data_IF_504330268359
#
_entry.id   IF_504330268359
#
_cell.length_a   1.000
_cell.length_b   1.000
_cell.length_c   1.000
_cell.angle_alpha   90.00
_cell.angle_beta   90.00
_cell.angle_gamma   90.00
#
_symmetry.space_group_name_H-M   'P 1'
#
loop_
_entity.id
_entity.type
_entity.pdbx_description
1 polymer ?
#
# COMPACT_ATOMS: atom_id res chain seq x y z
N UNK A 1 -6.23 22.83 14.33
CA UNK A 1 -5.80 21.41 13.75
C UNK A 1 -5.43 21.36 12.67
N UNK A 2 -4.47 20.67 12.47
CA UNK A 2 -3.77 20.37 10.52
C UNK A 2 -4.17 18.81 11.04
N UNK A 3 -4.57 18.32 9.72
CA UNK A 3 -4.93 16.79 9.33
C UNK A 3 -4.74 16.40 7.92
N UNK A 4 -5.08 15.09 7.91
CA UNK A 4 -5.01 14.40 6.29
C UNK A 4 -6.32 14.51 5.90
N UNK A 5 -6.71 14.88 4.70
CA UNK A 5 -7.70 14.65 3.74
C UNK A 5 -8.74 13.33 4.59
N UNK A 6 -8.03 12.34 5.17
CA UNK A 6 -9.14 10.98 4.92
C UNK A 6 -9.31 11.22 6.80
N UNK A 7 -8.43 12.33 7.66
CA UNK A 7 -8.88 12.87 8.67
C UNK A 7 -9.88 12.91 8.82
N UNK A 8 -9.39 14.72 8.15
CA UNK A 8 -10.68 15.39 7.65
C UNK A 8 -12.28 14.78 7.47
N UNK A 9 -12.24 14.26 6.56
CA UNK A 9 -13.36 12.95 6.04
C UNK A 9 -14.31 12.76 6.90
N UNK A 10 -13.25 12.07 7.80
CA UNK A 10 -13.74 10.96 8.92
C UNK A 10 -14.43 11.96 10.16
N UNK A 11 -13.39 13.09 10.45
CA UNK A 11 -14.01 14.20 11.37
C UNK A 11 -15.03 14.71 11.50
N UNK A 12 -15.68 15.21 9.81
CA UNK A 12 -16.87 15.70 9.41
C UNK A 12 -18.14 14.84 9.77
N UNK A 13 -18.13 13.62 9.70
CA UNK A 13 -19.40 12.59 10.02
C UNK A 13 -19.32 13.40 11.27
N UNK A 14 -18.82 13.59 12.54
CA UNK A 14 -18.85 13.71 13.96
C UNK A 14 -20.06 15.19 13.90
N UNK A 15 -19.56 16.19 13.13
CA UNK A 15 -20.04 17.60 13.18
C UNK A 15 -21.91 17.11 13.26
N UNK A 16 -22.20 16.39 13.12
CA UNK A 16 -24.14 16.47 12.82
C UNK A 16 -24.21 15.82 13.65
N UNK A 17 -23.60 15.08 14.71
CA UNK A 17 -24.56 14.15 15.66
C UNK A 17 -24.31 15.63 17.16
N UNK A 18 -25.27 14.45 18.01
CA UNK A 18 -25.61 14.91 19.19
C UNK A 18 -24.02 14.80 20.22
N UNK A 19 -23.85 15.89 21.63
CA UNK A 19 -22.45 15.29 21.93
C UNK A 19 -22.54 14.47 22.52
N UNK A 20 -23.43 13.24 22.82
CA UNK A 20 -23.34 11.99 23.23
C UNK A 20 -23.22 10.94 21.87
N UNK A 21 -23.13 11.22 20.79
CA UNK A 21 -23.16 10.82 19.48
C UNK A 21 -22.34 9.62 19.46
N UNK A 22 -22.72 8.68 18.98
CA UNK A 22 -21.73 7.60 18.66
C UNK A 22 -21.36 7.14 17.02
N UNK A 23 -20.40 6.80 16.22
CA UNK A 23 -20.77 6.34 15.31
C UNK A 23 -20.08 4.50 15.50
N UNK A 24 -20.52 3.62 14.87
CA UNK A 24 -19.51 2.22 14.51
C UNK A 24 -18.35 2.68 13.59
N UNK A 25 -17.47 1.36 13.47
CA UNK A 25 -16.57 1.37 12.54
C UNK A 25 -17.20 1.09 11.21
N UNK A 26 -18.21 0.57 11.05
CA UNK A 26 -19.26 0.02 9.55
C UNK A 26 -19.99 1.21 9.18
N UNK A 27 -20.68 2.33 9.78
CA UNK A 27 -21.64 3.09 9.96
C UNK A 27 -19.97 4.75 8.90
N UNK A 28 -18.60 4.52 9.55
CA UNK A 28 -17.95 5.30 9.21
C UNK A 28 -17.25 4.64 7.96
N UNK A 29 -17.23 3.13 7.67
CA UNK A 29 -16.82 2.92 6.21
C UNK A 29 -17.93 3.11 5.56
N UNK A 30 -18.86 2.60 5.60
CA UNK A 30 -20.39 3.33 4.31
C UNK A 30 -20.69 4.54 4.32
N UNK A 31 -20.55 5.59 5.45
CA UNK A 31 -20.42 7.15 4.69
C UNK A 31 -18.90 7.64 4.18
N UNK A 32 -17.43 6.78 4.39
CA UNK A 32 -16.54 7.46 3.98
C UNK A 32 -16.05 7.26 2.63
N UNK A 33 -16.60 5.91 2.68
CA UNK A 33 -16.22 5.32 1.08
C UNK A 33 -14.57 4.67 1.37
N UNK A 34 -14.01 4.29 2.40
CA UNK A 34 -12.76 4.40 2.50
C UNK A 34 -12.92 3.20 2.34
N UNK A 35 -11.75 2.09 2.09
CA UNK A 35 -10.65 0.74 2.10
C UNK A 35 -10.56 0.76 3.97
N UNK A 36 -10.92 -0.25 4.06
CA UNK A 36 -10.72 -0.46 5.86
C UNK A 36 -9.42 -0.89 5.89
N UNK A 37 -8.45 -0.37 4.95
CA UNK A 37 -6.63 -0.74 5.61
C UNK A 37 -6.62 0.75 5.87
N UNK A 38 -7.04 1.78 5.04
CA UNK A 38 -6.98 3.31 5.06
C UNK A 38 -7.74 3.79 6.30
N UNK A 39 -9.29 2.90 6.14
CA UNK A 39 -9.95 3.65 7.78
C UNK A 39 -9.47 3.39 9.14
N UNK A 40 -9.19 1.97 8.82
CA UNK A 40 -8.40 1.51 10.40
C UNK A 40 -7.12 2.62 10.66
N UNK A 41 -6.23 2.73 9.89
CA UNK A 41 -5.09 3.51 10.07
C UNK A 41 -5.61 4.73 9.96
N UNK A 42 -6.24 5.63 9.90
CA UNK A 42 -6.95 6.65 10.12
C UNK A 42 -7.78 6.80 11.50
N UNK A 43 -8.36 5.78 11.61
CA UNK A 43 -9.01 5.95 13.02
C UNK A 43 -8.18 6.02 14.11
N UNK A 44 -6.90 4.71 13.91
CA UNK A 44 -6.04 4.50 14.82
C UNK A 44 -5.65 5.78 15.52
N UNK A 45 -5.03 6.76 14.23
CA UNK A 45 -4.54 7.43 13.95
C UNK A 45 -5.06 9.22 14.71
N UNK A 46 -6.43 8.56 15.04
CA UNK A 46 -7.36 9.91 15.74
C UNK A 46 -7.75 9.23 17.01
N UNK A 47 -8.12 8.31 17.22
CA UNK A 47 -8.54 7.46 18.98
C UNK A 47 -7.33 6.91 19.34
N UNK A 48 -6.46 6.25 18.78
CA UNK A 48 -5.15 5.51 19.26
C UNK A 48 -3.92 5.77 19.78
N UNK A 49 -3.68 6.92 18.97
CA UNK A 49 -2.61 7.87 19.15
C UNK A 49 -2.33 8.80 20.36
N UNK A 50 -1.16 9.52 20.03
CA UNK A 50 -0.65 10.27 21.10
C UNK A 50 -1.93 11.45 21.32
N UNK A 51 -2.18 11.56 20.46
CA UNK A 51 -3.24 13.28 20.42
C UNK A 51 -4.79 12.80 19.80
N UNK A 52 -5.16 12.06 20.69
CA UNK A 52 -6.56 11.48 20.88
C UNK A 52 -8.44 12.48 20.51
N UNK A 53 -8.36 12.89 19.32
CA UNK A 53 -9.09 13.68 18.98
C UNK A 53 -10.58 13.06 19.28
N UNK A 54 -10.75 11.90 19.03
CA UNK A 54 -11.81 10.65 19.19
C UNK A 54 -11.49 9.91 20.66
N UNK A 55 -12.31 9.09 20.89
CA UNK A 55 -12.10 8.22 22.13
C UNK A 55 -12.98 7.07 21.22
N UNK A 56 -12.03 5.98 21.48
CA UNK A 56 -12.94 4.39 21.16
C UNK A 56 -13.31 3.25 22.05
N UNK A 57 -14.37 2.98 21.89
CA UNK A 57 -14.83 1.90 22.67
C UNK A 57 -15.27 0.46 22.18
N UNK A 58 -14.51 -0.67 22.43
CA UNK A 58 -13.80 -0.82 24.01
C UNK A 58 -12.53 0.21 23.66
N UNK A 59 -11.96 0.05 24.68
CA UNK A 59 -10.52 0.98 24.59
C UNK A 59 -9.52 -0.05 24.14
N UNK A 60 -8.91 0.48 23.39
CA UNK A 60 -7.90 -0.71 23.10
C UNK A 60 -6.78 0.36 21.80
N UNK A 61 -5.71 -0.55 21.56
CA UNK A 61 -4.68 0.03 20.52
C UNK A 61 -4.63 -0.34 19.10
N UNK A 62 -5.81 -0.95 18.74
CA UNK A 62 -6.14 -1.81 17.67
C UNK A 62 -7.64 -1.44 17.34
N UNK A 63 -7.99 -1.21 16.35
CA UNK A 63 -8.95 -0.79 15.42
C UNK A 63 -9.35 -1.88 14.88
N UNK A 64 -10.90 -2.56 15.41
CA UNK A 64 -11.57 -3.21 15.01
C UNK A 64 -13.12 -3.23 14.50
N UNK A 65 -13.83 -4.20 13.55
CA UNK A 65 -15.05 -4.05 12.94
C UNK A 65 -16.31 -3.52 13.65
N UNK A 66 -16.11 -4.45 14.85
CA UNK A 66 -17.08 -4.02 16.09
C UNK A 66 -17.04 -2.57 17.01
N UNK A 67 -15.85 -1.83 16.51
CA UNK A 67 -15.90 -0.80 17.36
C UNK A 67 -16.40 0.35 17.37
N UNK A 68 -16.58 1.80 18.34
CA UNK A 68 -17.49 2.39 18.01
C UNK A 68 -16.24 3.73 18.42
N UNK A 69 -16.91 4.99 18.00
CA UNK A 69 -16.46 5.76 18.07
C UNK A 69 -17.17 7.21 18.68
N UNK A 70 -16.13 7.88 19.58
CA UNK A 70 -17.53 9.41 20.06
C UNK A 70 -16.42 10.30 20.14
N UNK A 71 -16.55 11.38 20.03
CA UNK A 71 -15.47 12.94 20.06
C UNK A 71 -15.21 12.77 21.38
N UNK A 72 -14.04 12.83 21.63
CA UNK A 72 -12.98 13.40 23.28
C UNK A 72 -13.37 15.22 23.12
N UNK A 73 -14.30 14.93 23.92
CA UNK A 73 -15.07 16.84 24.23
C UNK A 73 -14.16 16.66 25.28
N UNK A 74 -12.96 16.14 25.85
CA UNK A 74 -12.31 16.88 27.01
C UNK A 74 -10.35 16.99 26.78
N UNK A 75 -10.50 16.80 25.25
CA UNK A 75 -9.23 17.23 24.39
C UNK A 75 -8.61 18.79 24.29
N UNK A 76 -7.66 18.79 24.97
CA UNK A 76 -7.10 20.07 25.08
C UNK A 76 -5.59 19.90 25.26
N UNK A 77 -5.08 20.72 24.30
CA UNK A 77 -3.89 20.83 23.88
C UNK A 77 -3.12 22.37 24.00
N UNK A 78 -2.14 22.83 25.11
CA UNK A 78 -1.89 24.19 24.75
C UNK A 78 -0.88 24.57 23.64
N UNK A 79 -1.12 23.82 22.65
CA UNK A 79 -0.40 24.82 21.64
C UNK A 79 -1.58 24.79 20.65
N UNK A 80 -1.36 26.19 19.83
CA UNK A 80 -2.39 26.95 19.02
C UNK A 80 -2.12 25.91 17.75
N UNK A 81 -1.18 25.18 17.15
CA UNK A 81 -1.01 24.47 16.41
C UNK A 81 -0.88 23.36 16.05
N UNK A 82 -1.76 22.12 15.90
CA UNK A 82 -1.76 21.09 16.29
C UNK A 82 -1.68 20.26 15.16
N UNK A 83 -0.57 19.35 14.78
CA UNK A 83 -0.91 18.34 13.85
C UNK A 83 -1.35 16.77 14.05
N UNK A 84 -1.58 16.02 13.49
CA UNK A 84 -2.08 15.05 13.75
C UNK A 84 -1.46 14.09 13.08
N UNK A 85 -0.72 13.38 13.30
CA UNK A 85 0.41 12.60 12.39
C UNK A 85 -0.29 11.44 12.19
N UNK A 86 -0.75 10.76 10.67
CA UNK A 86 -0.85 9.37 10.42
C UNK A 86 -0.13 8.33 10.68
N UNK A 87 -0.63 7.33 10.63
CA UNK A 87 -0.09 6.04 11.99
C UNK A 87 0.21 5.57 10.40
N UNK A 88 1.23 5.01 10.33
CA UNK A 88 2.38 4.27 9.68
C UNK A 88 2.31 2.82 10.26
N UNK A 89 1.12 2.05 9.61
CA UNK A 89 1.29 0.46 10.18
C UNK A 89 2.09 0.14 9.23
N UNK A 90 2.92 -0.81 9.93
CA UNK A 90 4.22 -1.78 9.04
C UNK A 90 3.21 -2.48 7.81
N UNK A 91 3.51 -2.47 6.92
CA UNK A 91 2.83 -3.15 6.01
C UNK A 91 2.91 -4.94 6.38
N UNK A 92 1.50 -4.88 6.39
CA UNK A 92 1.32 -6.70 6.85
C UNK A 92 1.76 -7.46 6.25
N UNK A 93 2.58 -8.82 6.15
CA UNK A 93 3.10 -9.54 5.84
C UNK A 93 2.76 -10.33 4.35
N UNK A 94 1.40 -10.18 4.24
CA UNK A 94 0.42 -9.99 3.02
C UNK A 94 0.33 -9.20 2.39
N UNK A 95 0.36 -7.83 2.15
CA UNK A 95 0.58 -6.52 1.64
C UNK A 95 1.90 -6.76 1.36
N UNK A 96 2.82 -7.36 1.75
CA UNK A 96 4.19 -7.10 1.07
C UNK A 96 4.33 -8.15 0.04
N UNK A 97 3.89 -9.72 1.06
CA UNK A 97 3.78 -10.30 -0.10
C UNK A 97 3.47 -10.59 -1.33
N UNK A 98 1.95 -9.66 -1.69
CA UNK A 98 1.44 -9.19 -2.82
C UNK A 98 2.05 -8.54 -3.99
N UNK A 99 2.58 -7.19 -2.76
CA UNK A 99 3.78 -6.24 -3.38
C UNK A 99 4.67 -7.26 -4.00
N UNK A 100 5.33 -7.79 -3.04
CA UNK A 100 6.64 -8.68 -4.26
C UNK A 100 6.16 -9.58 -5.55
N UNK A 101 5.24 -10.24 -5.36
CA UNK A 101 4.93 -11.11 -6.42
C UNK A 101 4.51 -10.46 -7.32
N UNK A 102 3.63 -9.16 -7.58
CA UNK A 102 3.70 -8.12 -8.45
C UNK A 102 4.97 -7.66 -9.32
N UNK A 103 6.06 -6.93 -8.48
CA UNK A 103 7.35 -7.03 -8.54
C UNK A 103 7.82 -7.70 -9.76
N UNK A 104 7.33 -9.25 -9.27
CA UNK A 104 8.08 -10.48 -9.56
C UNK A 104 7.86 -10.97 -11.03
N UNK A 105 6.07 -10.53 -11.09
CA UNK A 105 5.51 -10.73 -12.16
C UNK A 105 5.53 -9.34 -13.08
N UNK A 106 6.55 -8.52 -13.37
CA UNK A 106 6.28 -7.13 -13.68
C UNK A 106 7.96 -7.35 -14.54
N UNK A 107 8.42 -7.69 -13.65
CA UNK A 107 9.92 -8.09 -13.91
C UNK A 107 10.30 -9.24 -14.85
N UNK A 108 9.38 -10.37 -15.10
CA UNK A 108 9.37 -11.42 -15.61
C UNK A 108 8.62 -10.96 -16.98
N UNK A 109 7.93 -9.77 -17.48
CA UNK A 109 7.63 -9.74 -18.40
C UNK A 109 8.09 -8.67 -19.62
N UNK A 110 8.86 -7.94 -18.43
CA UNK A 110 9.76 -6.61 -19.01
C UNK A 110 11.06 -7.85 -19.56
N UNK A 111 11.40 -8.83 -19.06
CA UNK A 111 12.46 -9.58 -19.49
C UNK A 111 12.34 -10.36 -20.80
N UNK A 112 11.00 -10.66 -20.72
CA UNK A 112 9.98 -11.36 -22.24
C UNK A 112 9.87 -10.03 -22.83
N UNK A 113 10.04 -9.22 -22.59
CA UNK A 113 9.63 -8.24 -24.00
C UNK A 113 11.31 -7.65 -23.91
N UNK A 114 12.02 -7.53 -23.29
CA UNK A 114 13.50 -7.30 -23.69
C UNK A 114 13.75 -8.84 -24.88
N UNK A 115 13.91 -9.94 -24.13
CA UNK A 115 14.44 -11.26 -25.44
C UNK A 115 13.58 -10.83 -26.65
N UNK A 116 12.10 -10.51 -26.92
CA UNK A 116 11.35 -10.38 -28.12
C UNK A 116 12.13 -9.14 -28.93
N UNK A 117 12.50 -8.41 -28.15
CA UNK A 117 12.74 -7.01 -29.06
C UNK A 117 14.09 -7.23 -29.42
N UNK A 118 15.02 -7.61 -28.66
CA UNK A 118 16.35 -8.42 -29.45
C UNK A 118 16.56 -8.83 -30.14
N UNK A 119 15.73 -10.35 -30.32
CA UNK A 119 15.77 -11.32 -31.29
C UNK A 119 15.02 -10.69 -32.38
N UNK A 120 14.15 -9.71 -32.39
CA UNK A 120 13.22 -9.28 -33.80
C UNK A 120 14.29 -8.31 -34.05
N UNK A 121 15.40 -7.79 -33.57
CA UNK A 121 16.48 -6.89 -34.25
C UNK A 121 17.73 -7.70 -34.63
N UNK A 122 18.20 -8.69 -34.20
CA UNK A 122 19.04 -9.11 -34.63
C UNK A 122 19.28 -11.00 -35.45
N UNK A 123 17.92 -11.17 -35.17
CA UNK A 123 17.45 -12.15 -35.69
C UNK A 123 18.08 -13.77 -35.30
N UNK A 124 19.64 -13.34 -35.46
CA UNK A 124 20.18 -14.55 -34.92
C UNK A 124 21.52 -14.00 -34.09
N UNK A 125 21.85 -14.87 -32.89
CA UNK A 125 22.85 -14.78 -31.96
C UNK A 125 22.77 -15.78 -31.09
N UNK A 126 24.34 -15.92 -30.51
CA UNK A 126 24.22 -16.91 -29.55
C UNK A 126 23.34 -16.63 -27.70
N UNK A 127 23.58 -18.01 -27.76
CA UNK A 127 22.63 -18.18 -26.21
C UNK A 127 23.42 -16.88 -24.98
N UNK A 128 24.60 -16.88 -25.02
CA UNK A 128 25.75 -16.22 -24.33
C UNK A 128 25.56 -14.37 -24.59
N UNK A 129 25.27 -14.19 -25.67
CA UNK A 129 25.24 -12.96 -26.29
C UNK A 129 23.73 -12.11 -26.03
N UNK A 130 22.92 -13.03 -26.05
CA UNK A 130 21.37 -12.79 -26.07
C UNK A 130 21.32 -12.46 -24.30
N UNK A 131 21.94 -13.18 -23.39
CA UNK A 131 21.95 -13.35 -22.05
C UNK A 131 22.72 -11.89 -21.06
N UNK A 132 23.64 -11.47 -22.09
CA UNK A 132 24.17 -10.25 -21.76
C UNK A 132 23.35 -9.15 -22.07
N UNK A 133 22.89 -9.23 -23.54
CA UNK A 133 22.04 -7.77 -24.01
C UNK A 133 20.85 -7.54 -23.19
N UNK A 134 20.36 -8.90 -22.50
CA UNK A 134 19.03 -8.78 -21.80
C UNK A 134 19.68 -8.38 -20.65
N UNK A 135 20.57 -8.72 -19.59
CA UNK A 135 21.26 -8.03 -18.55
C UNK A 135 21.29 -6.28 -19.17
N UNK A 136 21.90 -6.18 -19.97
CA UNK A 136 22.30 -4.48 -20.12
C UNK A 136 21.07 -3.99 -20.56
N UNK A 137 20.55 -4.40 -21.24
CA UNK A 137 18.56 -3.69 -21.33
C UNK A 137 17.88 -3.59 -20.31
N UNK A 138 17.94 -4.31 -19.20
CA UNK A 138 17.18 -4.30 -17.81
C UNK A 138 18.01 -4.19 -16.50
N UNK A 139 19.31 -3.27 -16.85
CA UNK A 139 19.92 -3.10 -16.05
C UNK A 139 19.78 -1.70 -14.99
N UNK A 140 18.81 -1.05 -15.96
CA UNK A 140 18.37 -0.05 -15.52
C UNK A 140 16.93 0.24 -14.52
N UNK A 141 16.46 -1.11 -14.39
CA UNK A 141 14.96 -1.10 -13.89
C UNK A 141 15.06 -2.21 -12.60
N UNK A 142 16.52 -2.57 -12.22
CA UNK A 142 17.06 -3.72 -11.69
C UNK A 142 17.49 -4.96 -11.89
N UNK A 143 18.16 -5.59 -10.86
CA UNK A 143 19.20 -6.56 -11.19
C UNK A 143 17.64 -7.77 -11.61
N UNK A 144 18.08 -8.66 -12.36
CA UNK A 144 17.09 -10.01 -13.07
C UNK A 144 18.35 -11.03 -12.67
N UNK A 145 18.15 -12.03 -12.01
CA UNK A 145 18.80 -13.11 -12.64
C UNK A 145 18.97 -14.24 -13.60
N UNK A 146 20.39 -14.01 -13.78
CA UNK A 146 20.67 -14.95 -15.07
C UNK A 146 19.44 -16.24 -15.04
N UNK A 147 19.83 -16.91 -13.87
CA UNK A 147 18.96 -17.99 -14.04
C UNK A 147 17.63 -17.80 -14.47
N UNK A 148 17.08 -17.21 -14.12
CA UNK A 148 15.47 -16.66 -14.46
C UNK A 148 15.53 -15.79 -16.12
N UNK A 149 15.98 -15.35 -16.51
CA UNK A 149 16.48 -14.82 -18.08
C UNK A 149 16.74 -16.00 -18.69
N UNK A 150 17.47 -17.34 -18.27
CA UNK A 150 17.86 -18.45 -19.26
C UNK A 150 16.78 -19.02 -19.32
N UNK A 151 15.78 -19.60 -18.30
CA UNK A 151 14.02 -19.79 -18.37
C UNK A 151 13.43 -19.33 -19.41
N UNK A 152 13.38 -17.91 -19.08
CA UNK A 152 12.63 -17.09 -20.37
C UNK A 152 13.06 -17.58 -21.59
N UNK A 153 13.95 -17.34 -21.81
CA UNK A 153 14.56 -17.82 -23.48
C UNK A 153 14.55 -19.05 -23.34
N UNK A 154 14.45 -20.40 -23.02
CA UNK A 154 13.86 -21.92 -23.28
C UNK A 154 12.39 -21.78 -23.32
N UNK A 155 12.04 -20.97 -22.45
CA UNK A 155 10.37 -20.88 -23.02
C UNK A 155 9.89 -20.18 -23.95
N UNK A 156 10.63 -18.89 -24.46
CA UNK A 156 9.80 -18.45 -25.69
C UNK A 156 10.48 -18.73 -26.79
N UNK A 157 11.73 -19.28 -26.91
CA UNK A 157 12.54 -19.81 -28.21
C UNK A 157 13.23 -21.06 -27.46
N UNK A 158 12.02 -21.77 -27.33
CA UNK A 158 12.59 -23.41 -27.75
C UNK A 158 13.23 -24.16 -28.96
N UNK A 159 13.43 -23.68 -29.74
CA UNK A 159 14.33 -23.97 -31.01
C UNK A 159 15.22 -23.46 -31.22
N UNK A 160 15.78 -22.29 -29.96
CA UNK A 160 17.26 -22.00 -29.71
C UNK A 160 18.86 -22.97 -29.41
N UNK A 161 18.40 -24.41 -29.35
CA UNK A 161 19.32 -25.07 -29.02
C UNK A 161 19.71 -25.89 -30.36
#
# INVERSE_FOLDING_TARGET
MIVSGFQAIVLVLFNDLPNDGHLSYKEIAAATGLIDAELARTLQSLACAKLRVLTKHPKGRDVNPDDTFTVNTAFHDPKFRIKINTVQLKETKEENQATHERVAQDRKFETQAAIVRIMKSRKTMTHANLVSEVIDQTKSRGAVEVSEIKKNIERYIPDFW
#
